data_IF_433180877916
#
_entry.id   IF_433180877916
#
_cell.length_a   1.000
_cell.length_b   1.000
_cell.length_c   1.000
_cell.angle_alpha   90.00
_cell.angle_beta   90.00
_cell.angle_gamma   90.00
#
_symmetry.space_group_name_H-M   'P 1'
#
loop_
_entity.id
_entity.type
_entity.pdbx_description
1 polymer ?
#
# COMPACT_ATOMS: atom_id res chain seq x y z
N UNK A 1 4.66 -29.67 -24.53
CA UNK A 1 3.99 -28.78 -23.57
C UNK A 1 5.38 -28.87 -22.45
N UNK A 2 6.89 -28.44 -22.38
CA UNK A 2 7.73 -28.21 -21.62
C UNK A 2 7.46 -26.57 -21.22
N UNK A 3 6.66 -26.57 -20.15
CA UNK A 3 7.34 -25.86 -19.19
C UNK A 3 8.67 -25.15 -19.30
N UNK A 4 9.47 -23.90 -19.82
CA UNK A 4 10.57 -24.08 -19.76
C UNK A 4 11.01 -23.29 -18.64
N UNK A 5 12.45 -24.04 -18.02
CA UNK A 5 12.31 -23.46 -16.56
C UNK A 5 12.15 -22.15 -16.46
N UNK A 6 12.71 -21.30 -17.42
CA UNK A 6 12.68 -19.77 -17.12
C UNK A 6 11.16 -19.40 -17.14
N UNK A 7 10.44 -20.02 -17.64
CA UNK A 7 9.05 -19.77 -17.00
C UNK A 7 8.42 -20.46 -15.93
N UNK A 8 8.92 -21.10 -14.93
CA UNK A 8 8.84 -21.41 -13.80
C UNK A 8 9.77 -20.50 -12.88
N UNK A 9 10.64 -19.78 -12.84
CA UNK A 9 11.53 -18.71 -12.46
C UNK A 9 11.04 -17.90 -12.71
N UNK A 10 10.43 -17.24 -13.82
CA UNK A 10 9.40 -15.91 -13.69
C UNK A 10 8.30 -16.20 -13.28
N UNK A 11 7.48 -16.81 -12.72
CA UNK A 11 6.21 -17.05 -12.46
C UNK A 11 7.11 -17.82 -10.29
N UNK A 12 7.31 -17.79 -10.10
CA UNK A 12 8.65 -18.07 -8.58
C UNK A 12 8.43 -16.90 -8.52
N UNK A 13 9.43 -16.04 -9.39
CA UNK A 13 9.86 -14.68 -8.75
C UNK A 13 8.65 -13.52 -8.80
N UNK A 14 7.67 -13.61 -9.98
CA UNK A 14 6.36 -12.84 -9.89
C UNK A 14 5.71 -13.33 -8.18
N UNK A 15 5.69 -14.30 -8.04
CA UNK A 15 5.16 -14.65 -6.44
C UNK A 15 5.77 -14.03 -5.43
N UNK A 16 7.45 -14.21 -5.31
CA UNK A 16 7.98 -13.78 -4.61
C UNK A 16 7.82 -12.07 -4.32
N UNK A 17 7.91 -11.39 -5.18
CA UNK A 17 7.39 -10.20 -5.18
C UNK A 17 5.86 -9.77 -5.17
N UNK A 18 4.79 -10.27 -5.11
CA UNK A 18 3.71 -10.11 -4.67
C UNK A 18 3.49 -10.58 -3.45
N UNK A 19 4.44 -11.43 -3.00
CA UNK A 19 4.10 -12.00 -1.16
C UNK A 19 4.89 -10.71 -0.57
N UNK A 20 6.27 -10.13 -1.40
CA UNK A 20 6.52 -8.83 -0.59
C UNK A 20 5.99 -7.54 -0.54
N UNK A 21 5.36 -7.07 -1.60
CA UNK A 21 4.05 -5.96 -2.01
C UNK A 21 3.22 -6.38 -0.54
N UNK A 22 2.65 -7.59 -0.52
CA UNK A 22 1.58 -7.85 0.62
C UNK A 22 2.17 -7.71 1.89
N UNK A 23 3.34 -8.27 2.15
CA UNK A 23 3.95 -7.99 3.38
C UNK A 23 3.78 -6.61 3.66
N UNK A 24 4.69 -5.69 2.74
CA UNK A 24 4.92 -4.36 3.08
C UNK A 24 3.53 -3.78 3.57
N UNK A 25 2.71 -4.24 2.24
CA UNK A 25 0.94 -3.50 2.60
C UNK A 25 0.51 -3.15 3.97
N UNK A 26 0.89 -4.93 4.57
CA UNK A 26 0.11 -5.36 5.89
C UNK A 26 0.71 -4.90 7.83
N UNK A 27 1.95 -4.76 7.05
CA UNK A 27 3.10 -3.58 8.26
C UNK A 27 2.57 -2.68 8.33
N UNK A 28 2.81 -1.96 6.94
CA UNK A 28 2.63 -0.17 7.03
C UNK A 28 1.12 -0.36 7.43
N UNK A 29 -0.02 -0.88 7.67
CA UNK A 29 -1.21 -0.61 8.04
C UNK A 29 -1.05 -1.01 9.67
N UNK A 30 -0.38 -2.49 9.68
CA UNK A 30 -0.13 -2.22 11.48
C UNK A 30 0.50 -1.09 12.03
N UNK A 31 1.76 -1.07 11.62
CA UNK A 31 3.13 0.15 11.59
C UNK A 31 2.42 1.41 12.04
N UNK A 32 1.77 2.03 11.18
CA UNK A 32 0.36 3.26 11.15
C UNK A 32 -0.26 3.07 12.29
N UNK A 33 -0.84 1.77 12.52
CA UNK A 33 -1.93 1.90 13.33
C UNK A 33 -1.44 1.89 15.16
N UNK A 34 -0.58 1.00 14.92
CA UNK A 34 0.49 1.29 16.59
C UNK A 34 0.95 2.53 16.71
N UNK A 35 1.57 3.86 16.04
CA UNK A 35 1.85 4.95 16.21
C UNK A 35 0.30 5.84 16.31
N UNK A 36 -0.25 5.58 15.83
CA UNK A 36 -2.26 6.09 16.40
C UNK A 36 -2.31 5.70 17.12
N UNK A 37 -1.91 4.30 18.25
CA UNK A 37 -2.24 4.10 19.46
C UNK A 37 -1.31 4.77 20.42
N UNK A 38 -0.25 5.16 20.03
CA UNK A 38 0.83 5.62 20.75
C UNK A 38 0.85 7.13 21.01
N UNK A 39 0.03 7.53 20.15
CA UNK A 39 -0.31 8.48 20.38
C UNK A 39 -1.05 9.77 21.35
N UNK A 40 -1.68 8.81 22.04
CA UNK A 40 -3.28 9.54 23.12
C UNK A 40 -4.51 9.90 22.01
N UNK A 41 -4.88 9.39 21.03
CA UNK A 41 -5.50 9.82 20.28
C UNK A 41 -7.05 9.59 20.78
N UNK A 42 -7.04 10.81 21.69
CA UNK A 42 -8.88 11.42 22.52
C UNK A 42 -9.62 12.03 21.04
N UNK A 43 -10.40 11.25 20.62
CA UNK A 43 -11.41 11.68 19.97
C UNK A 43 -12.75 12.63 20.90
N UNK A 44 -12.86 13.85 20.78
CA UNK A 44 -14.14 14.67 21.34
C UNK A 44 -15.41 14.06 20.15
N UNK A 45 -15.86 13.55 20.79
CA UNK A 45 -17.64 13.41 20.35
C UNK A 45 -18.98 13.66 20.57
N UNK A 46 -19.62 14.09 19.83
CA UNK A 46 -21.14 14.71 20.03
C UNK A 46 -22.50 13.61 19.68
N UNK A 47 -22.57 13.10 20.50
CA UNK A 47 -23.93 12.19 19.90
C UNK A 47 -25.13 12.91 19.23
N UNK A 48 -25.15 12.70 17.96
CA UNK A 48 -26.55 13.70 17.11
C UNK A 48 -27.99 13.36 17.49
N UNK A 49 -28.20 12.54 18.39
CA UNK A 49 -29.71 12.43 19.18
C UNK A 49 -29.60 13.02 20.41
N UNK A 50 -28.73 12.69 20.90
CA UNK A 50 -28.72 13.13 22.42
C UNK A 50 -27.97 14.63 22.94
N UNK A 51 -27.44 14.84 21.63
CA UNK A 51 -26.46 15.83 22.48
C UNK A 51 -24.91 15.90 23.06
N UNK A 52 -24.74 14.77 23.84
CA UNK A 52 -24.10 14.48 24.97
C UNK A 52 -22.51 14.30 24.83
N UNK A 53 -21.56 15.27 24.89
CA UNK A 53 -20.38 14.92 24.65
C UNK A 53 -19.38 13.92 25.50
N UNK A 54 -18.89 13.35 25.17
CA UNK A 54 -17.93 12.45 25.08
C UNK A 54 -16.54 11.89 24.48
N UNK A 55 -15.52 11.47 25.17
CA UNK A 55 -14.15 11.37 25.04
C UNK A 55 -14.61 9.94 24.31
N UNK A 56 -13.57 9.21 23.34
CA UNK A 56 -13.77 7.97 22.95
C UNK A 56 -12.07 7.61 22.53
N UNK A 57 -11.54 6.58 22.73
CA UNK A 57 -9.93 6.29 22.98
C UNK A 57 -10.02 5.81 21.35
N UNK A 58 -8.94 6.00 20.66
CA UNK A 58 -8.68 5.61 19.13
C UNK A 58 -9.27 3.75 19.17
N UNK A 59 -8.89 3.03 20.37
CA UNK A 59 -9.01 1.44 20.15
C UNK A 59 -11.04 1.26 20.06
N UNK A 60 -11.84 1.89 20.41
CA UNK A 60 -13.03 2.03 20.62
C UNK A 60 -14.39 2.65 18.89
N UNK A 61 -12.93 3.88 18.80
CA UNK A 61 -12.92 4.21 17.56
C UNK A 61 -12.91 3.34 16.49
N UNK A 62 -11.79 2.29 16.40
CA UNK A 62 -11.75 1.61 15.27
C UNK A 62 -12.64 0.21 14.90
N UNK A 63 -13.13 0.58 16.42
CA UNK A 63 -14.18 -0.93 16.67
C UNK A 63 -15.37 -0.92 15.49
N UNK A 64 -15.52 0.60 15.08
CA UNK A 64 -16.71 1.07 14.54
C UNK A 64 -16.28 0.73 12.76
N UNK A 65 -16.76 -0.11 12.00
CA UNK A 65 -16.49 0.51 10.79
C UNK A 65 -17.30 1.03 9.79
N UNK A 66 -18.39 2.03 10.61
CA UNK A 66 -19.50 2.79 9.87
C UNK A 66 -19.29 3.99 10.23
N UNK A 67 -19.18 4.83 8.70
CA UNK A 67 -18.85 6.47 9.28
C UNK A 67 -19.58 7.02 7.95
N UNK A 68 -20.24 8.47 8.28
CA UNK A 68 -20.87 9.25 8.26
C UNK A 68 -19.42 10.73 7.52
N UNK A 69 -19.49 10.88 6.46
CA UNK A 69 -18.64 11.99 6.24
C UNK A 69 -18.86 12.74 5.21
N UNK A 70 -18.74 14.52 5.62
CA UNK A 70 -18.68 15.43 4.64
C UNK A 70 -17.63 16.26 4.20
N UNK A 71 -16.30 16.15 3.28
CA UNK A 71 -15.26 16.35 3.18
C UNK A 71 -15.49 17.77 2.13
N UNK A 72 -14.79 18.95 2.69
CA UNK A 72 -14.80 20.00 1.44
C UNK A 72 -13.12 20.66 0.93
N UNK A 73 -12.47 20.30 0.21
CA UNK A 73 -11.81 20.73 -0.06
C UNK A 73 -11.48 22.11 -0.40
N UNK A 74 -10.81 23.00 0.51
CA UNK A 74 -10.64 24.28 0.44
C UNK A 74 -8.89 24.27 0.09
N UNK A 75 -8.79 24.92 -0.70
CA UNK A 75 -7.52 25.36 -1.41
C UNK A 75 -7.24 26.38 -0.63
N UNK A 76 -6.22 26.61 0.40
CA UNK A 76 -5.19 27.59 1.02
C UNK A 76 -4.06 27.67 -0.02
N UNK A 77 -3.30 29.17 0.26
CA UNK A 77 -2.34 29.04 -0.55
C UNK A 77 -1.65 29.41 1.10
N UNK A 78 -0.24 28.62 1.25
CA UNK A 78 0.01 28.70 2.35
C UNK A 78 1.26 28.93 2.53
N UNK A 79 2.70 29.85 2.47
CA UNK A 79 3.67 30.37 1.68
C UNK A 79 4.04 29.88 0.23
N UNK A 80 3.28 30.42 -0.51
CA UNK A 80 3.30 30.67 -1.76
C UNK A 80 3.39 29.38 -2.91
N UNK A 81 3.11 28.06 -1.87
CA UNK A 81 2.43 26.78 -2.53
C UNK A 81 0.67 26.77 -2.34
N UNK A 82 0.30 26.46 -3.40
CA UNK A 82 -1.10 26.28 -3.00
C UNK A 82 -1.78 24.89 -2.48
N UNK A 83 -1.66 24.55 -1.33
CA UNK A 83 -1.98 23.33 -0.48
C UNK A 83 -3.01 23.36 -0.81
N UNK A 84 -3.83 21.77 -1.43
CA UNK A 84 -4.68 21.49 -1.62
C UNK A 84 -4.96 20.45 -0.50
N UNK A 85 -5.65 21.14 0.69
CA UNK A 85 -5.96 19.82 1.78
C UNK A 85 -7.36 19.94 1.89
N UNK A 86 -7.61 18.70 2.18
CA UNK A 86 -9.09 18.00 2.58
C UNK A 86 -9.39 18.61 3.80
N UNK A 87 -10.41 19.63 4.36
CA UNK A 87 -10.65 19.90 4.83
C UNK A 87 -12.44 19.60 5.24
N UNK A 88 -12.79 18.81 6.33
CA UNK A 88 -13.90 17.66 6.40
C UNK A 88 -14.49 19.01 7.48
N UNK A 89 -15.76 19.34 6.90
CA UNK A 89 -17.25 20.06 7.45
C UNK A 89 -17.87 19.69 8.50
N UNK A 90 -17.62 17.87 8.31
CA UNK A 90 -18.63 17.27 9.46
C UNK A 90 -17.94 16.12 9.32
N UNK A 91 -17.71 15.05 10.31
CA UNK A 91 -17.93 13.40 10.10
C UNK A 91 -17.93 13.34 11.30
N UNK A 92 -19.12 12.07 11.05
CA UNK A 92 -19.70 10.97 11.99
C UNK A 92 -19.79 9.80 12.15
N UNK A 93 -19.47 8.74 13.20
CA UNK A 93 -19.33 7.85 13.51
C UNK A 93 -20.48 6.74 14.19
N UNK A 94 -20.72 5.81 13.88
CA UNK A 94 -21.62 4.85 15.20
C UNK A 94 -20.88 4.83 16.02
N UNK A 95 -21.23 5.27 17.32
CA UNK A 95 -20.61 4.90 18.71
C UNK A 95 -21.62 4.56 19.61
N UNK A 96 -21.03 4.19 20.20
CA UNK A 96 -21.98 4.07 21.94
C UNK A 96 -22.16 4.72 22.32
N UNK A 97 -23.20 5.42 22.77
CA UNK A 97 -23.70 6.45 23.60
C UNK A 97 -23.84 6.41 25.16
N UNK A 98 -23.37 6.50 25.77
CA UNK A 98 -23.92 6.04 27.08
C UNK A 98 -24.40 6.55 27.79
N UNK A 99 -25.14 7.80 27.50
CA UNK A 99 -26.90 8.31 27.87
C UNK A 99 -28.10 7.33 26.70
N UNK A 100 -27.79 6.93 25.70
CA UNK A 100 -28.53 6.43 24.86
C UNK A 100 -28.97 4.94 25.06
N UNK A 101 -27.43 4.12 25.33
CA UNK A 101 -27.05 2.84 25.91
C UNK A 101 -27.16 2.25 24.56
N UNK A 102 -27.50 3.03 23.27
CA UNK A 102 -27.36 1.95 21.65
C UNK A 102 -26.05 2.85 21.31
N UNK A 103 -25.77 2.03 20.01
CA UNK A 103 -25.37 2.67 19.02
C UNK A 103 -25.45 3.74 18.20
N UNK A 104 -25.11 4.45 18.13
CA UNK A 104 -25.65 5.85 17.54
C UNK A 104 -24.47 6.87 16.46
N UNK A 105 -25.01 7.89 15.65
CA UNK A 105 -24.06 8.47 15.48
C UNK A 105 -23.60 9.39 16.05
N UNK A 106 -22.16 9.69 16.52
CA UNK A 106 -21.83 10.87 17.07
C UNK A 106 -20.74 11.35 16.02
N UNK A 107 -21.12 13.04 15.94
CA UNK A 107 -20.42 13.85 15.22
C UNK A 107 -18.99 14.27 15.81
N UNK A 108 -17.46 13.92 15.28
CA UNK A 108 -16.41 14.11 15.68
C UNK A 108 -16.62 15.56 15.51
N UNK A 109 -16.10 16.21 16.86
CA UNK A 109 -16.11 17.87 16.85
C UNK A 109 -14.35 18.30 16.33
N UNK A 110 -13.86 17.07 16.30
CA UNK A 110 -11.71 17.65 16.57
C UNK A 110 -11.26 16.70 15.00
N UNK A 111 -12.40 16.62 14.02
CA UNK A 111 -12.06 15.77 12.76
C UNK A 111 -10.35 16.25 12.60
N UNK A 112 -10.86 17.80 11.84
CA UNK A 112 -9.14 18.83 11.33
C UNK A 112 -7.83 18.69 12.06
N UNK A 113 -7.87 18.63 13.37
CA UNK A 113 -7.11 18.27 14.78
C UNK A 113 -6.39 17.45 14.30
N UNK A 114 -7.14 16.17 14.45
CA UNK A 114 -7.10 14.20 13.94
C UNK A 114 -6.36 14.31 12.89
N UNK A 115 -6.95 14.98 12.03
CA UNK A 115 -6.48 14.72 10.60
C UNK A 115 -4.51 15.66 10.21
N UNK A 116 -4.63 16.97 10.95
CA UNK A 116 -3.45 17.14 10.92
C UNK A 116 -2.01 16.87 12.06
N UNK A 117 -2.75 16.22 12.97
CA UNK A 117 -2.19 15.41 13.59
C UNK A 117 -1.21 13.69 13.14
N UNK A 118 -2.73 13.41 12.59
CA UNK A 118 -1.88 12.12 11.84
C UNK A 118 -1.26 12.26 10.11
N UNK A 119 -1.53 13.50 9.50
CA UNK A 119 -0.94 13.29 8.49
C UNK A 119 0.54 13.45 8.32
N UNK A 120 1.37 14.34 9.51
CA UNK A 120 2.66 14.10 9.52
C UNK A 120 3.15 12.91 10.08
N UNK A 121 3.03 11.99 10.77
CA UNK A 121 2.91 10.80 11.34
C UNK A 121 2.71 10.05 10.17
N UNK A 122 1.68 9.80 9.54
CA UNK A 122 1.35 8.81 8.39
C UNK A 122 2.11 9.33 7.26
N UNK A 123 3.01 10.53 6.78
CA UNK A 123 3.39 10.87 5.59
C UNK A 123 4.80 10.23 5.79
N UNK A 124 5.53 10.53 7.11
CA UNK A 124 7.19 10.32 7.55
C UNK A 124 6.69 8.25 7.48
N UNK A 125 5.71 7.99 8.18
CA UNK A 125 5.50 6.63 8.26
C UNK A 125 5.26 5.61 6.59
N UNK A 126 4.58 6.24 5.52
CA UNK A 126 4.20 6.09 4.35
C UNK A 126 6.07 6.28 3.58
N UNK A 127 6.58 7.01 4.17
CA UNK A 127 7.86 7.54 3.15
C UNK A 127 8.52 6.32 3.58
N UNK A 128 8.76 6.13 4.79
CA UNK A 128 9.97 5.19 5.09
C UNK A 128 9.62 3.43 5.15
N UNK A 129 7.97 3.26 5.30
CA UNK A 129 8.08 2.13 4.02
C UNK A 129 7.72 1.78 2.49
N UNK A 130 7.99 2.90 1.82
CA UNK A 130 8.08 2.92 0.97
C UNK A 130 9.28 2.59 0.13
N UNK A 131 10.14 3.54 1.18
CA UNK A 131 11.77 3.24 0.88
C UNK A 131 12.02 1.28 1.10
N UNK A 132 11.43 0.85 2.40
CA UNK A 132 11.68 -0.61 2.63
C UNK A 132 11.15 -1.32 1.51
N UNK A 133 9.83 -0.79 0.89
CA UNK A 133 9.53 -1.36 -0.68
C UNK A 133 10.56 -1.70 -1.71
N UNK A 134 11.02 -0.36 -1.76
CA UNK A 134 11.86 -0.30 -3.04
C UNK A 134 13.19 -0.77 -2.89
N UNK A 135 13.82 -0.75 -1.82
CA UNK A 135 15.23 -1.57 -1.28
C UNK A 135 14.64 -3.55 -1.32
N UNK A 136 13.80 -3.57 -0.58
CA UNK A 136 13.15 -5.44 -0.77
C UNK A 136 13.27 -5.58 -1.79
N UNK A 137 12.22 -4.71 -3.25
CA UNK A 137 12.20 -5.17 -4.55
C UNK A 137 13.36 -5.38 -5.25
N UNK A 138 14.22 -4.59 -4.96
CA UNK A 138 15.78 -4.17 -5.52
C UNK A 138 16.39 -5.39 -5.53
N UNK A 139 16.60 -5.85 -4.05
CA UNK A 139 17.17 -6.57 -3.69
C UNK A 139 16.75 -8.22 -4.51
N UNK A 140 15.42 -8.31 -3.93
CA UNK A 140 14.71 -9.46 -4.89
C UNK A 140 15.05 -10.03 -6.27
N UNK A 141 15.25 -8.80 -6.84
CA UNK A 141 15.53 -8.33 -8.35
C UNK A 141 16.99 -8.87 -8.37
N UNK A 142 17.74 -8.37 -7.79
CA UNK A 142 19.46 -8.71 -7.91
C UNK A 142 19.74 -10.03 -7.87
N UNK A 143 18.48 -10.94 -6.84
CA UNK A 143 19.09 -12.69 -6.75
C UNK A 143 18.37 -13.14 -7.92
N UNK A 144 17.74 -12.45 -8.24
CA UNK A 144 16.78 -13.63 -9.48
C UNK A 144 17.83 -13.14 -11.04
N UNK A 145 18.18 -11.93 -10.98
CA UNK A 145 19.02 -11.45 -12.29
C UNK A 145 19.90 -12.47 -12.38
N UNK A 146 20.67 -13.49 -11.33
CA UNK A 146 21.93 -14.45 -11.42
C UNK A 146 21.47 -15.42 -12.43
N UNK A 147 20.68 -16.28 -12.04
CA UNK A 147 20.09 -17.15 -12.72
C UNK A 147 19.48 -17.60 -14.19
N UNK A 148 19.26 -16.39 -14.18
CA UNK A 148 18.09 -15.90 -15.70
C UNK A 148 18.99 -15.48 -16.69
N UNK A 149 20.38 -14.50 -15.86
CA UNK A 149 21.78 -14.24 -16.79
C UNK A 149 22.07 -15.53 -17.62
N UNK A 150 22.18 -16.67 -16.82
CA UNK A 150 23.07 -17.91 -17.33
C UNK A 150 22.00 -18.36 -18.00
N UNK A 151 20.72 -18.43 -17.60
CA UNK A 151 19.61 -19.50 -18.80
C UNK A 151 19.22 -18.98 -19.40
N UNK A 152 19.63 -17.48 -20.18
CA UNK A 152 19.44 -17.07 -21.41
C UNK A 152 20.60 -17.37 -22.33
N UNK A 153 22.28 -17.17 -21.59
CA UNK A 153 23.36 -17.80 -22.09
C UNK A 153 23.11 -19.13 -23.32
N UNK A 154 22.34 -19.66 -22.21
CA UNK A 154 22.24 -21.37 -22.79
C UNK A 154 21.27 -21.29 -23.80
N UNK A 155 20.32 -20.42 -23.63
CA UNK A 155 19.04 -20.50 -24.66
C UNK A 155 20.30 -19.97 -26.00
N UNK A 156 20.76 -18.32 -25.96
CA UNK A 156 21.68 -18.04 -26.90
C UNK A 156 22.27 -19.08 -27.54
N UNK A 157 23.22 -19.75 -27.34
CA UNK A 157 24.07 -20.55 -27.88
C UNK A 157 23.17 -21.66 -28.09
N UNK A 158 22.43 -22.34 -27.80
CA UNK A 158 21.25 -23.41 -28.77
C UNK A 158 20.23 -22.82 -30.19
N UNK A 159 20.80 -21.37 -29.81
CA UNK A 159 20.02 -21.05 -30.88
C UNK A 159 20.83 -20.94 -32.40
N UNK A 160 21.89 -20.31 -31.98
CA UNK A 160 23.31 -20.34 -32.93
C UNK A 160 23.46 -22.19 -33.50
N UNK A 161 23.43 -22.91 -32.69
CA UNK A 161 23.51 -24.17 -33.12
C UNK A 161 22.69 -24.36 -33.91
N UNK A 162 21.40 -24.00 -33.81
CA UNK A 162 20.24 -24.19 -34.53
C UNK A 162 20.71 -23.57 -35.81
N UNK A 163 21.02 -22.35 -35.60
CA UNK A 163 21.18 -21.52 -37.12
C UNK A 163 22.05 -22.38 -38.13
N UNK A 164 23.44 -22.81 -37.60
CA UNK A 164 24.40 -23.33 -38.04
C UNK A 164 23.45 -24.37 -38.60
N UNK A 165 23.23 -25.72 -37.71
CA UNK A 165 22.30 -26.72 -38.48
C UNK A 165 22.26 -26.74 -39.60
N UNK A 166 20.95 -25.60 -39.48
CA UNK A 166 19.85 -25.05 -40.71
C UNK A 166 21.13 -24.70 -42.04
N UNK A 167 21.35 -23.67 -41.77
CA UNK A 167 22.50 -23.34 -42.89
C UNK A 167 23.26 -24.40 -43.61
N UNK A 168 23.94 -25.33 -42.63
CA UNK A 168 24.53 -26.60 -42.83
C UNK A 168 23.16 -27.00 -44.07
N UNK A 169 22.08 -27.69 -43.59
CA UNK A 169 21.26 -28.88 -44.11
C UNK A 169 21.09 -27.53 -45.88
N UNK A 170 21.01 -26.48 -45.46
CA UNK A 170 20.53 -25.59 -46.63
C UNK A 170 21.77 -25.52 -47.61
N UNK A 171 22.84 -25.84 -47.56
CA UNK A 171 24.04 -25.59 -48.10
C UNK A 171 24.44 -27.13 -48.64
N UNK A 172 24.26 -28.12 -48.08
CA UNK A 172 24.20 -29.82 -48.58
C UNK A 172 22.75 -29.91 -49.84
N UNK A 173 21.83 -29.15 -49.38
CA UNK A 173 20.66 -29.06 -50.37
C UNK A 173 20.31 -28.37 -51.27
N UNK A 174 21.43 -27.64 -51.67
CA UNK A 174 21.52 -26.58 -52.68
C UNK A 174 22.73 -26.78 -53.87
N UNK A 175 23.49 -27.27 -53.14
CA UNK A 175 24.96 -27.47 -53.53
C UNK A 175 25.92 -25.98 -53.83
N UNK A 176 25.83 -24.50 -52.90
CA UNK A 176 26.90 -24.12 -53.28
C UNK A 176 27.80 -24.60 -52.41
#
# INVERSE_FOLDING_TARGET
MIVGFDVILLIVMAVVLLLWVIFCAINFIRHSRDVMVSKDFIAHVQCEKCGMHYDVSASDFSKSFVSKYKSVTRTKVEKGALINRPHYSYYAKKLYCPKCKKKRYAQVLNVNELNYMMEKPMLQSGLRWLLIMVIGGAIILAIAAIPMHFSNQAREQRVEELKEKQQEIIKERYGF
#
